data_IF_612418102115
#
_entry.id   IF_612418102115
#
_cell.length_a   1.000
_cell.length_b   1.000
_cell.length_c   1.000
_cell.angle_alpha   90.00
_cell.angle_beta   90.00
_cell.angle_gamma   90.00
#
_symmetry.space_group_name_H-M   'P 1'
#
loop_
_entity.id
_entity.type
_entity.pdbx_description
1 polymer ?
#
# COMPACT_ATOMS: atom_id res chain seq x y z
N UNK A 1 17.95 67.24 -7.37
CA UNK A 1 18.58 65.81 -7.83
C UNK A 1 18.30 64.51 -7.04
N UNK A 2 17.82 63.99 -7.42
CA UNK A 2 16.89 62.11 -6.52
C UNK A 2 18.00 61.34 -7.37
N UNK A 3 18.56 60.59 -6.77
CA UNK A 3 19.59 59.30 -6.78
C UNK A 3 18.38 58.32 -6.89
N UNK A 4 18.15 57.64 -8.10
CA UNK A 4 17.53 56.50 -8.63
C UNK A 4 18.66 55.28 -8.70
N UNK A 5 19.52 55.27 -7.91
CA UNK A 5 20.40 54.45 -8.45
C UNK A 5 20.31 52.99 -7.24
N UNK A 6 19.52 53.26 -6.42
CA UNK A 6 19.28 52.30 -5.27
C UNK A 6 18.45 50.99 -5.56
N UNK A 7 17.29 51.37 -6.29
CA UNK A 7 16.39 50.39 -6.63
C UNK A 7 16.44 49.07 -7.23
N UNK A 8 17.94 49.65 -8.37
CA UNK A 8 17.91 48.61 -9.56
C UNK A 8 18.72 47.56 -9.37
N UNK A 9 19.77 47.83 -8.49
CA UNK A 9 20.36 46.38 -8.01
C UNK A 9 19.75 45.37 -7.27
N UNK A 10 18.27 45.50 -6.10
CA UNK A 10 17.61 44.64 -5.66
C UNK A 10 16.89 43.96 -6.49
N UNK A 11 16.68 44.07 -7.63
CA UNK A 11 15.62 43.19 -8.32
C UNK A 11 17.08 41.94 -9.16
N UNK A 12 17.97 42.67 -9.08
CA UNK A 12 18.88 41.22 -9.92
C UNK A 12 19.39 40.34 -8.84
N UNK A 13 19.58 40.92 -7.59
CA UNK A 13 20.02 39.67 -7.05
C UNK A 13 18.80 39.08 -6.32
N UNK A 14 17.10 39.39 -6.37
CA UNK A 14 16.39 38.21 -6.56
C UNK A 14 15.96 37.41 -7.46
N UNK A 15 16.65 37.74 -8.71
CA UNK A 15 15.97 37.46 -9.43
C UNK A 15 17.12 35.62 -9.85
N UNK A 16 18.46 36.16 -9.55
CA UNK A 16 19.42 34.77 -9.66
C UNK A 16 19.34 34.04 -8.41
N UNK A 17 18.65 34.28 -7.50
CA UNK A 17 18.42 32.92 -6.26
C UNK A 17 17.35 32.52 -6.36
N UNK A 18 16.57 33.04 -7.23
CA UNK A 18 15.43 32.19 -7.63
C UNK A 18 15.11 30.67 -7.84
N UNK A 19 16.08 30.81 -8.93
CA UNK A 19 16.31 29.67 -9.85
C UNK A 19 17.28 28.36 -9.08
N UNK A 20 17.81 28.90 -8.25
CA UNK A 20 18.67 27.44 -7.59
C UNK A 20 17.67 26.76 -6.32
N UNK A 21 16.75 27.61 -6.03
CA UNK A 21 15.77 26.94 -5.03
C UNK A 21 15.16 25.54 -5.67
N UNK A 22 15.41 25.44 -6.68
CA UNK A 22 14.34 24.09 -7.82
C UNK A 22 16.04 23.60 -7.75
N UNK A 23 16.74 22.85 -6.23
CA UNK A 23 16.88 21.67 -5.50
C UNK A 23 15.59 20.76 -5.99
N UNK A 24 15.07 20.13 -6.79
CA UNK A 24 14.29 19.25 -6.81
C UNK A 24 14.42 17.84 -5.76
N UNK A 25 13.30 18.03 -5.47
CA UNK A 25 13.09 17.34 -3.92
C UNK A 25 13.53 16.44 -4.43
N UNK A 26 14.56 15.90 -3.61
CA UNK A 26 15.44 14.32 -3.31
C UNK A 26 14.38 13.76 -3.58
N UNK A 27 14.17 12.68 -4.21
CA UNK A 27 13.22 11.28 -4.75
C UNK A 27 13.02 11.35 -3.26
N UNK A 28 11.50 11.52 -3.22
CA UNK A 28 10.77 11.15 -1.92
C UNK A 28 10.94 9.79 -1.61
N UNK A 29 11.99 9.48 -0.99
CA UNK A 29 12.60 8.09 -0.39
C UNK A 29 11.11 7.41 0.25
N UNK A 30 10.83 6.13 -0.96
CA UNK A 30 9.82 5.61 -0.76
C UNK A 30 9.73 5.66 0.75
N UNK A 31 7.87 5.74 1.26
CA UNK A 31 7.69 5.60 2.99
C UNK A 31 7.08 4.29 2.57
N UNK A 32 7.36 3.37 2.05
CA UNK A 32 6.75 2.25 2.21
C UNK A 32 5.76 1.89 3.64
N UNK A 33 6.54 1.35 4.54
CA UNK A 33 6.03 1.38 5.72
C UNK A 33 4.89 2.25 6.69
N UNK A 34 4.95 3.70 5.92
CA UNK A 34 3.98 4.60 6.48
C UNK A 34 2.94 4.27 5.42
N UNK A 35 2.54 4.18 4.25
CA UNK A 35 1.73 3.35 3.07
C UNK A 35 1.28 2.52 3.97
N UNK A 36 1.84 0.98 3.97
CA UNK A 36 1.23 0.09 4.67
C UNK A 36 0.97 0.13 6.15
N UNK A 37 1.04 1.22 6.70
CA UNK A 37 0.39 1.49 8.24
C UNK A 37 -0.90 2.14 7.82
N UNK A 38 -0.96 3.15 7.02
CA UNK A 38 -2.08 3.74 6.54
C UNK A 38 -3.14 2.43 5.96
N UNK A 39 -2.97 1.82 4.77
CA UNK A 39 -3.70 0.57 4.12
C UNK A 39 -3.92 -0.61 5.32
N UNK A 40 -3.23 -0.77 6.50
CA UNK A 40 -4.01 -1.24 7.23
C UNK A 40 -5.09 -0.46 7.66
N UNK A 41 -4.79 0.71 8.46
CA UNK A 41 -5.99 1.22 9.38
C UNK A 41 -7.23 1.37 8.19
N UNK A 42 -7.19 1.70 6.98
CA UNK A 42 -8.06 1.20 6.09
C UNK A 42 -9.05 -0.21 5.95
N UNK A 43 -7.91 -1.30 5.91
CA UNK A 43 -8.76 -2.63 5.67
C UNK A 43 -9.47 -3.13 7.30
N UNK A 44 -8.83 -2.21 8.50
CA UNK A 44 -9.57 -2.58 9.63
C UNK A 44 -10.59 -1.25 9.55
N UNK A 45 -11.09 -0.59 9.32
CA UNK A 45 -12.29 0.51 8.98
C UNK A 45 -13.52 -0.12 8.00
N UNK A 46 -12.73 -0.70 7.15
CA UNK A 46 -13.72 -1.32 5.63
C UNK A 46 -14.33 -2.82 6.19
N UNK A 47 -14.37 -3.31 7.24
CA UNK A 47 -14.68 -4.44 7.88
C UNK A 47 -16.04 -4.05 8.41
N UNK A 48 -15.98 -2.83 9.14
CA UNK A 48 -17.51 -2.37 9.58
C UNK A 48 -18.15 -2.06 8.38
N UNK A 49 -17.69 -0.75 7.57
CA UNK A 49 -18.33 -0.24 6.77
C UNK A 49 -19.07 -1.04 6.08
N UNK A 50 -18.37 -2.31 5.28
CA UNK A 50 -18.92 -3.56 4.27
C UNK A 50 -20.08 -4.04 5.34
N UNK A 51 -20.48 -3.97 6.54
CA UNK A 51 -21.13 -4.62 7.55
C UNK A 51 -21.40 -6.19 7.17
N UNK A 52 -20.13 -6.62 7.43
CA UNK A 52 -19.90 -8.29 7.44
C UNK A 52 -20.46 -9.28 8.34
N UNK A 53 -21.62 -9.35 8.27
CA UNK A 53 -22.77 -10.05 9.41
C UNK A 53 -21.69 -11.54 9.31
N UNK A 54 -20.97 -12.04 9.54
CA UNK A 54 -20.39 -13.06 9.51
C UNK A 54 -20.65 -13.86 10.55
N UNK A 55 -21.04 -15.36 11.18
CA UNK A 55 -20.89 -15.61 12.29
C UNK A 55 -19.61 -16.06 13.21
N UNK A 56 -20.00 -15.76 13.97
CA UNK A 56 -18.82 -15.53 15.17
C UNK A 56 -17.78 -16.72 15.40
N UNK A 57 -18.66 -18.08 14.61
CA UNK A 57 -17.27 -18.96 14.66
C UNK A 57 -17.19 -19.49 13.21
N UNK A 58 -17.12 -18.61 12.23
CA UNK A 58 -16.02 -18.30 11.46
C UNK A 58 -14.72 -18.74 11.48
N UNK A 59 -14.00 -19.69 10.98
CA UNK A 59 -12.68 -20.05 11.14
C UNK A 59 -11.87 -19.68 9.86
N UNK A 60 -11.20 -18.54 10.14
CA UNK A 60 -10.10 -18.04 9.15
C UNK A 60 -9.58 -19.14 8.23
N UNK A 61 -9.75 -18.85 6.55
CA UNK A 61 -9.09 -20.23 5.88
C UNK A 61 -7.83 -19.30 5.32
N UNK A 62 -6.41 -19.69 5.42
CA UNK A 62 -5.29 -19.69 5.07
C UNK A 62 -4.94 -18.88 3.93
N UNK A 63 -4.90 -17.52 3.21
CA UNK A 63 -4.98 -17.15 1.96
C UNK A 63 -3.06 -17.29 1.73
N UNK A 64 -2.80 -18.39 0.83
CA UNK A 64 -1.25 -19.30 0.70
C UNK A 64 -0.30 -17.50 0.22
N UNK A 65 -0.87 -16.66 -0.24
CA UNK A 65 -0.42 -15.33 -0.47
C UNK A 65 0.14 -14.66 0.36
N UNK A 66 0.21 -14.64 1.76
CA UNK A 66 -0.20 -13.86 2.74
C UNK A 66 0.90 -14.74 3.87
N UNK A 67 1.40 -15.48 3.62
CA UNK A 67 2.33 -15.89 4.34
C UNK A 67 4.18 -15.53 4.30
N UNK A 68 4.70 -14.79 5.30
CA UNK A 68 5.77 -14.54 5.36
C UNK A 68 6.33 -15.27 6.67
N UNK A 69 6.97 -15.99 5.93
CA UNK A 69 7.61 -17.12 6.95
C UNK A 69 9.33 -17.07 7.28
N UNK A 70 9.67 -16.31 8.69
CA UNK A 70 10.95 -17.01 8.92
C UNK A 70 11.66 -17.94 8.66
N UNK A 71 11.46 -19.22 8.59
CA UNK A 71 11.62 -20.73 7.71
C UNK A 71 11.99 -20.20 6.11
N UNK A 72 11.67 -19.44 5.31
CA UNK A 72 12.16 -19.13 4.10
C UNK A 72 13.42 -18.48 4.01
N UNK A 73 14.03 -18.44 3.13
CA UNK A 73 15.03 -17.44 2.75
C UNK A 73 14.97 -16.08 2.70
N UNK A 74 15.73 -15.15 3.02
CA UNK A 74 15.64 -13.97 2.76
C UNK A 74 14.50 -13.60 1.18
N UNK A 75 15.28 -14.33 0.40
CA UNK A 75 14.92 -13.69 -0.80
C UNK A 75 13.26 -14.31 -1.25
N UNK A 76 13.34 -15.73 -0.64
CA UNK A 76 11.89 -16.24 -0.45
C UNK A 76 10.83 -15.38 0.08
N UNK A 77 11.15 -14.74 1.35
CA UNK A 77 10.54 -14.05 1.98
C UNK A 77 10.04 -12.38 1.48
N UNK A 78 11.10 -11.73 0.39
CA UNK A 78 10.68 -10.84 -0.39
C UNK A 78 10.03 -11.20 -1.55
N UNK A 79 9.93 -12.40 -2.00
CA UNK A 79 8.94 -13.04 -2.53
C UNK A 79 7.48 -13.16 -2.44
N UNK A 80 7.33 -13.57 -1.53
CA UNK A 80 6.21 -13.93 -0.72
C UNK A 80 5.61 -12.55 0.00
N UNK A 81 6.17 -11.34 -0.09
CA UNK A 81 5.29 -9.93 0.03
C UNK A 81 5.50 -9.44 -0.72
N UNK A 82 6.13 -9.58 -2.51
CA UNK A 82 5.43 -9.11 -3.17
C UNK A 82 4.17 -9.96 -3.76
N UNK A 83 4.13 -10.61 -3.60
CA UNK A 83 3.23 -11.66 -4.20
C UNK A 83 1.77 -11.59 -3.05
N UNK A 84 2.24 -11.39 -1.97
CA UNK A 84 0.45 -10.62 -1.06
C UNK A 84 0.25 -9.44 -1.09
N UNK A 85 1.47 -8.33 -1.66
CA UNK A 85 1.01 -7.09 -1.69
C UNK A 85 0.19 -6.89 -3.03
N UNK A 86 0.48 -8.22 -4.31
CA UNK A 86 -0.11 -8.19 -5.42
C UNK A 86 -1.70 -8.49 -5.19
N UNK A 87 -1.58 -9.72 -4.40
CA UNK A 87 -2.76 -10.22 -4.06
C UNK A 87 -4.16 -9.56 -3.26
N UNK A 88 -3.63 -8.80 -2.78
CA UNK A 88 -3.87 -7.57 -2.05
C UNK A 88 -4.99 -6.35 -3.21
N UNK A 89 -4.29 -6.06 -3.91
CA UNK A 89 -4.33 -5.38 -5.11
C UNK A 89 -5.69 -6.07 -5.90
N UNK A 90 -5.55 -6.79 -6.72
CA UNK A 90 -6.36 -7.72 -7.13
C UNK A 90 -7.65 -8.43 -6.75
N UNK A 91 -7.64 -8.54 -5.37
CA UNK A 91 -8.33 -8.72 -4.25
C UNK A 91 -9.35 -7.58 -4.30
N UNK A 92 -8.97 -6.15 -4.19
CA UNK A 92 -9.57 -4.69 -3.93
C UNK A 92 -10.08 -4.82 -5.18
N UNK A 93 -9.30 -4.58 -6.46
CA UNK A 93 -9.57 -4.30 -7.52
C UNK A 93 -11.19 -5.22 -7.61
N UNK A 94 -11.25 -6.47 -7.71
CA UNK A 94 -12.70 -7.57 -7.51
C UNK A 94 -13.45 -6.83 -6.79
N UNK A 95 -13.17 -6.53 -5.55
CA UNK A 95 -14.60 -5.84 -4.50
C UNK A 95 -14.85 -4.62 -5.15
N UNK A 96 -14.01 -3.88 -5.28
CA UNK A 96 -14.05 -2.14 -6.33
C UNK A 96 -15.24 -2.39 -7.40
N UNK A 97 -15.14 -3.14 -7.64
CA UNK A 97 -16.11 -3.89 -9.27
C UNK A 97 -17.10 -3.84 -8.59
N UNK A 98 -17.46 -4.64 -7.86
CA UNK A 98 -19.08 -5.23 -6.91
C UNK A 98 -19.48 -3.96 -6.00
N UNK A 99 -19.03 -3.10 -5.75
CA UNK A 99 -18.96 -2.24 -4.70
C UNK A 99 -18.64 -0.61 -5.18
N UNK A 100 -18.84 -0.16 -6.57
CA UNK A 100 -17.94 0.81 -7.19
C UNK A 100 -18.42 2.05 -6.64
N UNK A 101 -19.34 2.39 -5.80
CA UNK A 101 -19.45 3.95 -5.06
C UNK A 101 -18.92 3.99 -3.71
N UNK A 102 -18.00 2.57 -3.26
CA UNK A 102 -17.24 2.60 -1.71
C UNK A 102 -16.03 3.00 -2.11
N UNK A 103 -16.00 4.73 -1.25
CA UNK A 103 -14.89 5.89 -1.14
C UNK A 103 -13.57 4.84 -0.47
N UNK A 104 -13.35 3.93 0.04
CA UNK A 104 -12.42 3.34 0.83
C UNK A 104 -11.89 2.63 0.08
N UNK A 105 -12.72 1.47 -0.83
CA UNK A 105 -12.31 0.48 -1.62
C UNK A 105 -11.75 1.17 -2.98
N UNK A 106 -11.92 2.45 -3.20
CA UNK A 106 -11.30 3.00 -4.25
C UNK A 106 -9.84 3.66 -3.99
N UNK A 107 -10.01 4.24 -2.46
CA UNK A 107 -8.61 5.07 -1.77
C UNK A 107 -7.87 3.55 -1.58
N UNK A 108 -8.12 2.53 -1.01
CA UNK A 108 -7.77 0.95 -1.56
C UNK A 108 -6.92 0.70 -2.45
N UNK A 109 -7.30 0.68 -3.50
CA UNK A 109 -7.06 0.32 -4.77
C UNK A 109 -5.82 1.70 -5.25
N UNK A 110 -6.60 2.74 -5.41
CA UNK A 110 -4.96 3.70 -5.54
C UNK A 110 -3.77 3.29 -4.97
N UNK A 111 -4.55 3.32 -3.69
CA UNK A 111 -2.61 3.50 -2.36
C UNK A 111 -1.98 1.96 -2.93
N UNK A 112 -2.58 0.95 -2.88
CA UNK A 112 -2.10 -0.18 -3.24
C UNK A 112 -1.44 -0.81 -4.64
N UNK A 113 -2.21 0.23 -5.65
CA UNK A 113 -1.69 0.04 -7.55
C UNK A 113 -0.37 0.57 -7.14
N UNK A 114 -0.65 2.31 -7.32
CA UNK A 114 0.05 3.30 -7.56
C UNK A 114 1.12 3.55 -6.43
N UNK A 115 0.75 3.50 -5.27
CA UNK A 115 1.94 3.72 -4.39
C UNK A 115 2.84 2.48 -3.79
N UNK A 116 2.04 1.57 -3.03
CA UNK A 116 2.65 0.49 -2.67
C UNK A 116 3.39 -0.40 -3.46
N UNK A 117 2.74 -0.58 -4.61
CA UNK A 117 3.66 -1.61 -5.62
C UNK A 117 4.32 -0.84 -6.16
N UNK A 118 4.20 0.43 -6.43
CA UNK A 118 5.67 0.91 -6.90
C UNK A 118 6.92 1.12 -5.89
N UNK A 119 6.79 1.41 -5.22
CA UNK A 119 7.50 1.32 -3.76
C UNK A 119 8.23 0.24 -3.67
N UNK A 120 7.09 -0.98 -3.48
CA UNK A 120 7.49 -2.76 -3.36
C UNK A 120 8.57 -2.99 -4.10
N UNK A 121 8.60 -2.52 -5.53
CA UNK A 121 9.16 -2.81 -6.50
C UNK A 121 10.77 -2.43 -6.52
N UNK A 122 11.37 -1.32 -5.91
CA UNK A 122 12.23 -1.50 -5.46
C UNK A 122 13.09 -2.09 -4.40
N UNK A 123 11.72 -2.33 -3.30
CA UNK A 123 12.73 -3.26 -2.07
C UNK A 123 12.46 -4.61 -1.82
N UNK A 124 11.76 -5.69 -2.58
CA UNK A 124 11.09 -6.77 -2.99
C UNK A 124 11.57 -7.19 -3.76
N UNK A 125 11.30 -8.60 -3.85
CA UNK A 125 11.56 -9.72 -4.95
C UNK A 125 10.22 -9.51 -5.90
N UNK A 126 10.58 -9.86 -7.38
CA UNK A 126 9.35 -10.11 -8.23
C UNK A 126 8.36 -11.54 -8.34
N UNK A 127 7.24 -11.13 -8.04
CA UNK A 127 6.46 -11.99 -8.07
C UNK A 127 5.88 -13.26 -9.07
N UNK A 128 6.20 -14.28 -9.44
CA UNK A 128 6.65 -14.92 -10.55
C UNK A 128 5.45 -15.09 -10.78
N UNK A 129 4.12 -15.28 -10.42
CA UNK A 129 2.93 -15.61 -10.60
C UNK A 129 1.54 -14.88 -10.53
N UNK A 130 1.22 -13.92 -11.14
CA UNK A 130 0.13 -12.94 -10.53
C UNK A 130 -0.93 -13.81 -10.18
N UNK A 131 -1.03 -13.17 -8.33
CA UNK A 131 -2.11 -13.96 -7.99
C UNK A 131 -3.61 -13.90 -8.98
N UNK A 132 -4.87 -14.55 -8.49
CA UNK A 132 -6.09 -14.41 -8.65
C UNK A 132 -6.95 -14.50 -7.81
N UNK A 133 -7.72 -13.98 -7.61
CA UNK A 133 -8.44 -14.02 -5.93
C UNK A 133 -10.13 -14.98 -6.68
N UNK A 134 -9.90 -16.60 -5.77
CA UNK A 134 -10.98 -17.04 -6.74
C UNK A 134 -12.16 -16.12 -5.28
N UNK A 135 -13.22 -15.42 -5.92
CA UNK A 135 -14.18 -14.92 -5.42
C UNK A 135 -15.52 -15.95 -5.41
N UNK A 136 -16.18 -16.29 -4.31
CA UNK A 136 -17.11 -17.15 -4.33
C UNK A 136 -18.25 -16.52 -4.90
N UNK A 137 -19.48 -17.31 -5.79
CA UNK A 137 -20.44 -17.01 -5.92
C UNK A 137 -21.54 -16.76 -5.32
N UNK A 138 -21.58 -17.92 -4.52
CA UNK A 138 -22.74 -17.56 -3.20
C UNK A 138 -22.42 -16.62 -2.48
N UNK A 139 -22.87 -15.89 -2.21
CA UNK A 139 -23.81 -14.15 -1.57
C UNK A 139 -23.20 -14.76 -0.12
N UNK A 140 -23.13 -15.68 0.79
CA UNK A 140 -22.96 -15.92 2.26
C UNK A 140 -21.48 -16.47 1.85
N UNK A 141 -21.27 -16.79 1.42
CA UNK A 141 -19.24 -18.13 0.76
C UNK A 141 -18.68 -16.48 0.85
N UNK A 142 -19.14 -15.51 -0.10
CA UNK A 142 -18.54 -13.97 -0.94
C UNK A 142 -18.81 -13.08 0.42
N UNK A 143 -19.39 -13.58 1.64
CA UNK A 143 -19.21 -12.56 2.74
C UNK A 143 -18.53 -13.01 3.47
N UNK A 144 -18.23 -14.36 3.89
CA UNK A 144 -16.69 -15.25 4.61
C UNK A 144 -15.48 -14.95 4.25
N UNK A 145 -15.64 -15.29 2.54
CA UNK A 145 -13.66 -14.51 2.02
C UNK A 145 -13.68 -13.22 1.97
N UNK A 146 -14.80 -12.47 1.70
CA UNK A 146 -14.34 -10.83 2.15
C UNK A 146 -13.68 -10.63 3.40
N UNK A 147 -14.72 -10.73 4.42
CA UNK A 147 -13.93 -11.01 5.74
C UNK A 147 -12.36 -11.43 5.81
N UNK A 148 -12.66 -12.84 5.38
CA UNK A 148 -11.36 -13.96 5.61
C UNK A 148 -10.04 -12.52 5.02
N UNK A 149 -10.60 -12.06 3.94
CA UNK A 149 -9.26 -11.57 3.08
C UNK A 149 -8.98 -9.94 3.80
N UNK A 150 -10.34 -9.46 4.49
CA UNK A 150 -9.55 -8.04 5.24
C UNK A 150 -8.81 -8.71 6.78
N UNK A 151 -9.41 -9.73 7.26
CA UNK A 151 -8.78 -10.02 8.49
C UNK A 151 -7.20 -10.09 8.52
N UNK A 152 -7.26 -11.50 7.09
CA UNK A 152 -5.98 -11.97 6.97
C UNK A 152 -4.56 -10.68 6.20
N UNK A 153 -5.33 -9.48 5.22
CA UNK A 153 -4.84 -8.68 5.10
C UNK A 153 -4.12 -7.66 5.91
N UNK A 154 -4.92 -7.57 7.21
CA UNK A 154 -4.44 -7.03 8.31
C UNK A 154 -3.06 -7.04 9.08
N UNK A 155 -3.23 -9.14 9.06
CA UNK A 155 -2.41 -9.42 9.46
C UNK A 155 -1.18 -9.90 8.72
N UNK A 156 -1.23 -9.44 7.45
CA UNK A 156 -0.28 -9.82 6.86
C UNK A 156 0.59 -8.56 6.29
N UNK A 157 -0.61 -7.42 6.82
CA UNK A 157 0.55 -5.90 7.27
C UNK A 157 1.58 -5.96 8.26
N UNK A 158 0.77 -6.49 8.90
CA UNK A 158 1.47 -6.21 10.14
C UNK A 158 3.02 -7.09 9.83
N UNK A 159 2.68 -8.33 9.61
CA UNK A 159 3.91 -9.29 9.46
C UNK A 159 5.02 -8.46 8.17
N UNK A 160 4.55 -7.92 7.56
CA UNK A 160 5.54 -7.33 6.56
C UNK A 160 5.82 -5.91 6.62
N UNK A 161 5.31 -4.98 7.26
CA UNK A 161 5.94 -4.08 8.57
C UNK A 161 7.54 -4.80 9.58
N UNK A 162 7.01 -5.74 10.19
CA UNK A 162 8.18 -6.57 11.06
C UNK A 162 9.60 -7.09 10.38
N UNK A 163 9.11 -7.58 9.13
CA UNK A 163 9.98 -8.13 7.96
C UNK A 163 10.73 -7.20 7.60
N UNK A 164 9.76 -5.47 7.28
CA UNK A 164 10.75 -4.77 6.87
C UNK A 164 11.69 -3.96 7.70
N UNK A 165 11.22 -4.11 8.84
CA UNK A 165 12.00 -3.32 10.44
C UNK A 165 13.21 -4.08 10.17
N UNK A 166 13.40 -5.72 10.28
CA UNK A 166 14.77 -6.36 10.50
C UNK A 166 15.72 -6.32 9.25
N UNK A 167 15.08 -5.29 8.11
CA UNK A 167 16.36 -5.12 7.05
C UNK A 167 16.90 -3.82 7.12
N UNK A 168 16.56 -2.91 7.90
CA UNK A 168 16.53 -1.71 8.15
C UNK A 168 18.10 -2.11 9.16
N UNK A 169 18.64 -2.78 10.04
CA UNK A 169 19.36 -2.90 11.05
C UNK A 169 21.06 -4.10 10.67
N UNK A 170 20.27 -4.60 9.15
CA UNK A 170 21.40 -5.33 8.69
C UNK A 170 22.05 -4.57 7.78
#
# INVERSE_FOLDING_TARGET
>A
MSSTAGILTLCFVLSMTLCTLMATPVASKCKLEAMLRQTKHEFENLNTTLGLNVPHHYKPEVIPYFVINNSLSHHQQNKSAMCGVIYMKEAIWKLQERHTNNQILKSLNESISHYIIGCAKSHLAKCNHNPDPKIPESHFERKKWTRNFLDSSVEFIHHLLNFLKTKTHQ
#
